data_IF_812294897071
#
_entry.id   IF_812294897071
#
_cell.length_a   1.000
_cell.length_b   1.000
_cell.length_c   1.000
_cell.angle_alpha   90.00
_cell.angle_beta   90.00
_cell.angle_gamma   90.00
#
_symmetry.space_group_name_H-M   'P 1'
#
loop_
_entity.id
_entity.type
_entity.pdbx_description
1 polymer ?
#
# COMPACT_ATOMS: atom_id res chain seq x y z
N UNK A 1 18.49 -8.11 -29.75
CA UNK A 1 18.73 -8.74 -28.41
C UNK A 1 18.68 -8.22 -26.83
N UNK A 2 18.11 -7.76 -26.43
CA UNK A 2 18.02 -6.94 -24.92
C UNK A 2 18.87 -7.90 -24.02
N UNK A 3 20.22 -7.55 -23.33
CA UNK A 3 20.79 -8.16 -22.34
C UNK A 3 19.84 -7.96 -21.17
N UNK A 4 19.13 -8.89 -20.34
CA UNK A 4 18.67 -8.64 -19.12
C UNK A 4 19.76 -8.20 -17.91
N UNK A 5 19.07 -7.55 -16.98
CA UNK A 5 19.43 -6.99 -16.11
C UNK A 5 20.49 -7.76 -14.83
N UNK A 6 21.30 -8.25 -15.22
CA UNK A 6 22.38 -8.81 -14.07
C UNK A 6 21.70 -8.10 -12.26
N UNK A 7 21.57 -9.02 -11.91
CA UNK A 7 21.49 -8.75 -10.50
C UNK A 7 20.18 -9.04 -9.83
N UNK A 8 19.27 -10.13 -10.05
CA UNK A 8 18.28 -10.50 -8.84
C UNK A 8 18.98 -11.59 -8.42
N UNK A 9 19.42 -11.29 -7.20
CA UNK A 9 20.51 -12.04 -6.07
C UNK A 9 18.99 -13.21 -5.75
N UNK A 10 19.33 -14.50 -6.69
CA UNK A 10 18.30 -15.48 -6.05
C UNK A 10 19.47 -15.71 -4.47
N UNK A 11 18.13 -16.22 -3.72
CA UNK A 11 18.62 -17.06 -2.94
C UNK A 11 19.16 -18.38 -2.81
N UNK A 12 20.28 -18.67 -2.48
CA UNK A 12 20.84 -19.89 -2.55
C UNK A 12 20.65 -20.74 -1.09
N UNK A 13 19.40 -21.80 -1.23
CA UNK A 13 19.50 -22.76 -0.26
C UNK A 13 21.11 -22.89 0.43
N UNK A 14 21.19 -22.62 2.03
CA UNK A 14 22.61 -22.96 2.33
C UNK A 14 23.15 -24.46 1.63
N UNK A 15 24.66 -24.73 1.18
CA UNK A 15 24.93 -26.14 0.72
C UNK A 15 24.18 -26.74 -0.24
N UNK A 16 23.28 -26.08 -0.95
CA UNK A 16 21.75 -27.38 -1.34
C UNK A 16 21.22 -27.66 -0.42
N UNK A 17 21.15 -28.35 1.10
CA UNK A 17 20.85 -29.01 2.19
C UNK A 17 19.52 -28.41 1.86
N UNK A 18 18.69 -28.99 1.19
CA UNK A 18 16.70 -28.61 1.25
C UNK A 18 16.47 -29.32 2.68
N UNK A 19 17.13 -30.58 2.97
CA UNK A 19 16.46 -30.81 4.00
C UNK A 19 16.74 -30.16 5.21
N UNK A 20 17.55 -29.72 5.76
CA UNK A 20 17.87 -28.72 6.77
C UNK A 20 16.81 -27.88 6.37
N UNK A 21 16.77 -26.88 5.53
CA UNK A 21 16.16 -26.00 5.24
C UNK A 21 14.82 -26.01 5.30
N UNK A 22 13.77 -26.93 5.18
CA UNK A 22 12.60 -27.76 5.35
C UNK A 22 11.99 -27.58 6.69
N UNK A 23 13.60 -27.93 7.59
CA UNK A 23 13.03 -28.08 9.43
C UNK A 23 12.37 -27.23 10.04
N UNK A 24 11.20 -27.31 10.60
CA UNK A 24 10.72 -26.34 11.53
C UNK A 24 9.03 -26.28 11.47
N UNK A 25 8.77 -25.73 11.85
CA UNK A 25 7.28 -24.77 11.89
C UNK A 25 6.77 -23.68 10.61
N UNK A 26 6.24 -24.17 9.97
CA UNK A 26 5.57 -23.40 8.44
C UNK A 26 4.32 -22.73 8.74
N UNK A 27 4.29 -21.42 8.39
CA UNK A 27 2.64 -21.17 8.48
C UNK A 27 1.94 -20.96 6.98
N UNK A 28 1.33 -22.11 6.23
CA UNK A 28 0.75 -22.30 4.75
C UNK A 28 -0.38 -21.57 4.61
N UNK A 29 -0.24 -20.62 3.98
CA UNK A 29 -1.56 -19.90 3.38
C UNK A 29 -2.14 -20.30 2.01
N UNK A 30 -3.16 -20.68 1.55
CA UNK A 30 -3.23 -20.72 0.02
C UNK A 30 -5.25 -20.37 -0.74
N UNK A 31 -4.80 -20.16 -1.71
CA UNK A 31 -5.66 -19.85 -2.32
C UNK A 31 -6.48 -21.29 -3.28
N UNK A 32 -7.62 -21.84 -2.84
CA UNK A 32 -8.08 -22.70 -3.74
C UNK A 32 -8.59 -22.08 -4.45
N UNK A 33 -8.78 -22.25 -6.03
CA UNK A 33 -9.39 -22.16 -7.17
C UNK A 33 -9.79 -23.28 -8.18
N UNK A 34 -11.11 -23.42 -9.23
CA UNK A 34 -11.11 -23.93 -9.97
C UNK A 34 -10.28 -23.47 -11.23
N UNK A 35 -9.76 -24.74 -12.15
CA UNK A 35 -8.67 -24.47 -12.90
C UNK A 35 -9.23 -24.59 -14.09
N UNK A 36 -9.88 -23.56 -14.70
CA UNK A 36 -11.06 -22.82 -15.79
C UNK A 36 -10.76 -21.58 -16.35
N UNK A 37 -11.78 -21.06 -17.21
CA UNK A 37 -11.62 -19.83 -17.94
C UNK A 37 -12.11 -18.52 -16.84
N UNK A 38 -12.64 -18.59 -15.52
CA UNK A 38 -13.23 -17.54 -14.74
C UNK A 38 -12.08 -17.83 -13.83
N UNK A 39 -11.21 -18.86 -13.48
CA UNK A 39 -10.28 -18.96 -12.54
C UNK A 39 -11.49 -18.78 -10.80
N UNK A 40 -13.02 -19.27 -11.00
CA UNK A 40 -13.17 -19.11 -9.52
C UNK A 40 -13.05 -19.40 -8.24
N UNK A 41 -12.75 -18.40 -7.58
CA UNK A 41 -11.73 -18.83 -5.96
C UNK A 41 -13.28 -19.54 -5.38
N UNK A 42 -12.89 -20.82 -4.60
CA UNK A 42 -13.18 -21.92 -3.87
C UNK A 42 -13.87 -21.76 -2.41
N UNK A 43 -12.12 -21.79 -1.51
CA UNK A 43 -11.86 -21.58 -0.70
C UNK A 43 -10.73 -21.06 -0.16
N UNK A 44 -10.07 -19.94 0.71
CA UNK A 44 -8.75 -20.02 1.51
C UNK A 44 -8.47 -21.39 2.08
N UNK A 45 -7.36 -21.78 2.65
CA UNK A 45 -6.93 -22.30 3.95
C UNK A 45 -5.75 -21.76 4.37
N UNK A 46 -5.97 -22.21 5.96
CA UNK A 46 -4.56 -21.62 5.90
C UNK A 46 -4.15 -22.63 7.33
N UNK A 47 -3.22 -23.30 6.99
CA UNK A 47 -2.89 -24.56 8.42
C UNK A 47 -1.14 -24.23 8.80
N UNK A 48 -1.10 -24.78 9.59
CA UNK A 48 0.28 -25.44 10.43
C UNK A 48 0.95 -26.17 8.96
N UNK A 49 1.97 -26.54 8.90
CA UNK A 49 2.47 -27.16 8.35
C UNK A 49 4.13 -27.66 9.02
N UNK A 50 4.04 -29.04 10.32
CA UNK A 50 5.12 -28.73 10.75
C UNK A 50 6.04 -30.13 9.98
N UNK A 51 7.47 -30.01 9.69
CA UNK A 51 8.11 -30.53 9.58
C UNK A 51 9.64 -31.15 10.26
N UNK A 52 9.82 -32.09 10.61
CA UNK A 52 10.47 -32.44 11.67
C UNK A 52 11.64 -34.17 11.22
N UNK A 53 12.86 -34.53 11.91
CA UNK A 53 13.19 -35.41 10.97
C UNK A 53 12.46 -36.70 11.51
N UNK A 54 12.50 -37.67 11.16
CA UNK A 54 11.93 -38.76 11.57
C UNK A 54 13.01 -39.69 11.72
N UNK A 55 13.13 -39.83 13.05
CA UNK A 55 14.17 -40.60 13.72
C UNK A 55 13.73 -42.27 14.02
N UNK A 56 12.32 -42.72 13.89
CA UNK A 56 12.11 -43.79 13.65
C UNK A 56 11.84 -44.26 12.60
N UNK A 57 12.31 -44.16 11.55
CA UNK A 57 12.26 -44.60 10.37
C UNK A 57 13.24 -45.19 10.22
N UNK A 58 13.33 -46.32 9.32
CA UNK A 58 14.73 -47.06 8.65
C UNK A 58 16.03 -46.23 8.55
N UNK A 59 17.24 -45.91 9.11
CA UNK A 59 17.97 -45.58 8.14
C UNK A 59 18.61 -45.88 7.12
N UNK A 60 18.63 -45.53 5.95
CA UNK A 60 19.66 -45.85 5.24
C UNK A 60 21.18 -44.99 5.03
N UNK A 61 22.11 -45.10 4.34
CA UNK A 61 23.60 -44.71 4.81
C UNK A 61 22.88 -43.45 3.06
N UNK A 62 23.48 -42.42 3.84
CA UNK A 62 23.13 -41.03 3.01
C UNK A 62 22.25 -40.56 2.98
N UNK A 63 21.16 -41.09 3.81
CA UNK A 63 19.46 -40.52 3.21
C UNK A 63 18.95 -40.06 4.42
N UNK A 64 18.12 -39.04 4.39
CA UNK A 64 17.24 -38.08 5.24
C UNK A 64 15.90 -38.25 5.48
N UNK A 65 15.02 -38.67 6.36
CA UNK A 65 13.58 -38.85 6.58
C UNK A 65 13.07 -37.62 7.45
N UNK A 66 12.03 -37.15 6.87
CA UNK A 66 11.65 -36.10 6.97
C UNK A 66 10.20 -36.03 6.98
N UNK A 67 9.50 -35.88 8.15
CA UNK A 67 7.93 -36.28 8.89
C UNK A 67 6.90 -34.76 8.56
N UNK A 68 6.02 -35.27 7.68
CA UNK A 68 5.13 -33.46 7.51
C UNK A 68 3.75 -33.92 8.58
N UNK A 69 3.65 -33.18 9.35
CA UNK A 69 2.04 -32.75 10.24
C UNK A 69 1.56 -31.55 9.57
N UNK A 70 0.43 -32.16 9.53
CA UNK A 70 -0.55 -30.67 9.44
C UNK A 70 -1.47 -29.99 10.44
N UNK A 71 -1.98 -29.72 10.82
CA UNK A 71 -2.58 -28.59 12.13
C UNK A 71 -2.83 -27.07 11.78
N UNK A 72 -4.02 -26.80 13.02
CA UNK A 72 -4.33 -25.42 13.21
C UNK A 72 -3.61 -24.44 13.71
N UNK A 73 -2.83 -25.63 14.81
CA UNK A 73 -1.85 -24.61 15.90
C UNK A 73 -0.68 -25.11 15.80
N UNK A 74 0.22 -24.85 16.86
CA UNK A 74 1.50 -25.19 17.20
C UNK A 74 1.46 -26.07 18.08
N UNK A 75 0.49 -26.35 18.98
CA UNK A 75 0.52 -27.78 19.82
C UNK A 75 0.29 -28.74 18.88
N UNK A 76 1.85 -29.47 19.13
CA UNK A 76 2.07 -30.72 18.92
C UNK A 76 0.65 -31.49 18.81
N UNK A 77 -0.17 -31.82 19.51
CA UNK A 77 -1.67 -32.27 20.10
C UNK A 77 -2.59 -32.03 18.97
N UNK A 78 -2.66 -30.58 18.33
CA UNK A 78 -3.25 -30.44 17.53
C UNK A 78 -3.02 -30.68 15.43
N UNK A 79 -1.66 -31.68 15.79
CA UNK A 79 -0.71 -31.95 14.62
C UNK A 79 -1.24 -33.20 14.39
N UNK A 80 -1.64 -33.50 13.06
CA UNK A 80 -1.61 -34.43 13.10
C UNK A 80 -0.82 -35.45 11.69
N UNK A 81 0.34 -36.39 11.86
CA UNK A 81 1.15 -36.64 11.01
C UNK A 81 0.47 -37.21 9.52
N UNK A 82 0.85 -36.88 8.29
CA UNK A 82 0.37 -37.24 7.41
C UNK A 82 1.26 -37.75 6.40
N UNK A 83 2.77 -37.81 6.13
CA UNK A 83 3.71 -38.83 5.75
C UNK A 83 4.84 -38.76 5.88
N UNK A 84 5.43 -39.45 5.94
CA UNK A 84 7.58 -39.61 5.61
C UNK A 84 7.64 -39.52 4.48
N UNK A 85 8.87 -38.69 4.25
CA UNK A 85 9.44 -38.71 2.88
C UNK A 85 11.12 -38.64 3.28
N UNK A 86 11.77 -39.61 2.38
CA UNK A 86 12.85 -39.67 2.41
C UNK A 86 13.05 -38.97 1.18
N UNK A 87 14.62 -38.62 1.59
CA UNK A 87 15.74 -37.52 0.92
C UNK A 87 16.62 -37.93 0.28
N UNK A 88 16.82 -38.17 -0.79
CA UNK A 88 17.85 -38.69 -1.08
C UNK A 88 19.03 -37.77 -2.20
N UNK A 89 20.10 -37.50 -1.48
CA UNK A 89 20.76 -36.84 -2.21
C UNK A 89 21.48 -37.40 -3.51
N UNK A 90 21.31 -36.16 -4.78
CA UNK A 90 22.03 -36.90 -6.06
C UNK A 90 23.08 -35.77 -6.16
N UNK A 91 23.65 -35.82 -7.74
CA UNK A 91 24.72 -34.92 -8.52
C UNK A 91 23.69 -33.63 -8.73
N UNK A 92 22.76 -33.95 -9.32
CA UNK A 92 21.83 -32.65 -9.72
C UNK A 92 20.83 -32.00 -8.49
N UNK A 93 20.51 -32.22 -7.78
CA UNK A 93 20.09 -31.84 -6.84
C UNK A 93 19.67 -32.83 -5.15
N UNK A 94 18.13 -32.93 -4.90
CA UNK A 94 18.04 -33.98 -4.45
C UNK A 94 16.86 -34.58 -4.19
N UNK A 95 16.52 -35.82 -4.96
CA UNK A 95 15.56 -37.15 -5.10
C UNK A 95 15.18 -37.13 -3.86
N UNK A 96 13.83 -37.02 -3.82
CA UNK A 96 12.87 -37.72 -3.11
C UNK A 96 11.91 -38.49 -3.26
N UNK A 97 11.40 -39.85 -2.09
CA UNK A 97 10.58 -40.82 -2.10
C UNK A 97 9.61 -40.94 -0.95
N UNK A 98 8.91 -41.09 -1.19
CA UNK A 98 7.56 -41.70 0.10
C UNK A 98 6.47 -42.74 -0.60
N UNK A 99 5.41 -42.93 0.56
CA UNK A 99 4.39 -44.00 0.16
C UNK A 99 3.20 -42.74 0.62
N UNK A 100 2.13 -42.61 0.05
CA UNK A 100 1.18 -42.45 0.43
C UNK A 100 -0.04 -43.07 0.18
N UNK A 101 -0.97 -43.74 0.88
CA UNK A 101 -1.68 -44.79 0.59
C UNK A 101 -1.58 -45.93 0.10
N UNK A 102 -0.52 -46.41 0.41
CA UNK A 102 0.24 -47.71 -0.22
C UNK A 102 0.32 -47.43 -1.50
N UNK A 103 0.74 -46.01 -2.28
CA UNK A 103 1.27 -45.64 -3.44
C UNK A 103 2.92 -45.50 -3.57
N UNK A 104 3.80 -45.55 -3.98
CA UNK A 104 5.01 -45.07 -4.46
C UNK A 104 4.92 -43.96 -4.57
N UNK A 105 5.39 -42.53 -4.11
CA UNK A 105 5.59 -41.17 -4.91
C UNK A 105 6.89 -41.01 -5.27
N UNK A 106 7.05 -39.75 -5.70
CA UNK A 106 8.16 -39.34 -5.97
C UNK A 106 8.06 -37.79 -5.76
N UNK A 107 9.58 -37.30 -5.99
CA UNK A 107 10.07 -35.76 -6.04
C UNK A 107 11.30 -34.98 -6.31
N UNK A 108 11.76 -34.06 -6.80
CA UNK A 108 13.00 -33.73 -6.97
C UNK A 108 13.06 -32.00 -6.94
N UNK A 109 14.05 -31.88 -6.35
CA UNK A 109 14.38 -30.94 -5.46
C UNK A 109 15.89 -30.39 -6.68
N UNK A 110 15.64 -29.10 -7.56
CA UNK A 110 16.69 -28.62 -8.34
C UNK A 110 17.29 -27.66 -7.20
N UNK A 111 18.61 -27.19 -6.53
CA UNK A 111 18.80 -26.41 -6.18
C UNK A 111 19.29 -25.00 -7.38
N UNK A 112 19.83 -25.36 -8.39
CA UNK A 112 19.55 -24.00 -9.77
C UNK A 112 18.36 -23.36 -9.84
N UNK A 113 17.43 -24.04 -9.93
CA UNK A 113 16.19 -23.39 -9.98
C UNK A 113 15.32 -22.62 -8.15
N UNK A 114 16.15 -23.31 -7.40
CA UNK A 114 15.26 -23.27 -6.13
C UNK A 114 13.93 -24.04 -6.26
N UNK A 115 13.36 -24.81 -6.82
CA UNK A 115 12.46 -25.61 -7.06
C UNK A 115 12.62 -27.12 -6.08
N UNK A 116 11.61 -27.13 -5.76
CA UNK A 116 11.01 -28.58 -5.33
C UNK A 116 9.46 -29.07 -5.60
N UNK A 117 9.31 -30.45 -6.56
CA UNK A 117 8.49 -30.65 -7.44
C UNK A 117 7.94 -31.96 -6.50
N UNK A 118 6.67 -32.23 -5.82
CA UNK A 118 6.13 -33.54 -4.99
C UNK A 118 5.22 -33.86 -5.86
N UNK A 119 5.30 -35.19 -6.42
CA UNK A 119 4.57 -36.18 -7.19
C UNK A 119 3.03 -36.82 -6.25
N UNK A 120 2.28 -36.48 -6.09
CA UNK A 120 1.58 -37.70 -5.09
C UNK A 120 0.43 -38.18 -6.19
N UNK A 121 1.17 -39.97 -6.60
CA UNK A 121 0.53 -40.55 -7.21
C UNK A 121 -0.57 -41.37 -6.82
N UNK A 122 -1.16 -40.58 -6.73
CA UNK A 122 -2.67 -41.49 -6.45
C UNK A 122 -3.73 -42.92 -7.80
N UNK A 123 -4.41 -43.55 -6.66
CA UNK A 123 -4.77 -44.89 -8.03
C UNK A 123 -6.02 -43.85 -8.72
N UNK A 124 -6.65 -42.88 -8.43
CA UNK A 124 -7.50 -42.43 -9.84
C UNK A 124 -6.96 -40.77 -9.88
N UNK A 125 -6.33 -40.20 -9.12
CA UNK A 125 -6.05 -39.01 -9.39
C UNK A 125 -4.47 -38.80 -8.94
N UNK A 126 -3.92 -37.41 -9.65
CA UNK A 126 -2.54 -36.81 -9.46
C UNK A 126 -3.01 -35.40 -8.47
N UNK A 127 -1.84 -35.39 -7.83
CA UNK A 127 -1.31 -33.90 -6.89
C UNK A 127 -0.01 -33.54 -7.46
N UNK A 128 0.39 -32.58 -8.07
CA UNK A 128 1.76 -31.81 -7.87
C UNK A 128 1.85 -30.84 -7.17
N UNK A 129 2.45 -31.05 -6.22
CA UNK A 129 2.76 -29.78 -5.59
C UNK A 129 4.44 -28.99 -5.97
N UNK A 130 4.21 -27.79 -5.95
CA UNK A 130 5.76 -27.29 -6.25
C UNK A 130 5.94 -26.30 -5.52
N UNK A 131 6.93 -26.59 -4.69
CA UNK A 131 7.63 -25.43 -3.64
C UNK A 131 8.44 -24.98 -4.69
N UNK A 132 8.82 -23.17 -4.38
CA UNK A 132 9.97 -22.50 -4.96
C UNK A 132 10.39 -21.44 -4.05
N UNK A 133 11.83 -21.55 -3.37
CA UNK A 133 12.39 -20.92 -2.40
C UNK A 133 12.70 -19.27 -2.97
N UNK A 134 12.05 -18.34 -1.94
CA UNK A 134 12.16 -17.27 -2.55
C UNK A 134 13.50 -16.28 -1.21
N UNK A 135 13.52 -17.01 -0.39
CA UNK A 135 14.69 -16.56 0.67
C UNK A 135 14.85 -17.59 1.72
N UNK A 136 15.25 -17.44 3.06
CA UNK A 136 15.45 -18.30 4.03
C UNK A 136 14.31 -18.78 5.29
N UNK A 137 13.11 -17.79 4.61
CA UNK A 137 12.29 -18.58 5.48
C UNK A 137 10.76 -18.34 5.00
N UNK A 138 10.72 -18.13 3.06
CA UNK A 138 9.51 -17.96 1.85
C UNK A 138 9.85 -19.30 1.29
N UNK A 139 9.00 -19.91 0.76
CA UNK A 139 8.50 -20.42 0.20
C UNK A 139 7.50 -19.91 -0.74
N UNK A 140 7.18 -19.62 -1.67
CA UNK A 140 5.98 -19.76 -2.85
C UNK A 140 5.37 -21.24 -3.09
N UNK A 141 4.45 -21.75 -3.04
CA UNK A 141 3.68 -23.31 -3.51
C UNK A 141 2.58 -23.29 -4.29
N UNK A 142 2.73 -24.04 -5.02
CA UNK A 142 1.78 -24.25 -5.96
C UNK A 142 1.07 -26.07 -6.03
N UNK A 143 0.02 -26.01 -5.72
CA UNK A 143 -0.52 -27.13 -5.84
C UNK A 143 -1.79 -27.63 -6.79
N UNK A 144 -1.29 -28.26 -7.77
CA UNK A 144 -2.18 -29.04 -8.95
C UNK A 144 -2.96 -30.00 -8.78
N UNK A 145 -4.32 -30.05 -8.32
CA UNK A 145 -5.01 -31.52 -8.63
C UNK A 145 -6.09 -31.91 -9.29
N UNK A 146 -5.89 -33.04 -9.86
CA UNK A 146 -7.22 -33.46 -10.43
C UNK A 146 -7.60 -34.33 -9.27
N UNK A 147 -8.99 -34.50 -9.33
CA UNK A 147 -9.97 -35.47 -8.77
C UNK A 147 -10.36 -36.40 -9.68
N UNK A 148 -10.99 -37.78 -9.22
CA UNK A 148 -11.50 -38.75 -9.93
C UNK A 148 -12.18 -38.25 -11.28
N UNK A 149 -13.50 -37.30 -10.56
CA UNK A 149 -14.06 -36.64 -12.25
C UNK A 149 -13.13 -35.62 -13.15
N UNK A 150 -12.03 -36.02 -13.47
CA UNK A 150 -10.99 -35.10 -13.98
C UNK A 150 -11.29 -33.63 -13.58
N UNK A 151 -11.65 -32.76 -13.03
CA UNK A 151 -11.90 -31.76 -12.74
C UNK A 151 -10.46 -31.11 -11.85
N UNK A 152 -10.13 -30.42 -13.01
CA UNK A 152 -8.70 -29.81 -12.31
C UNK A 152 -9.13 -28.19 -11.55
N UNK A 153 -7.96 -28.09 -10.39
CA UNK A 153 -7.93 -27.44 -9.39
C UNK A 153 -6.40 -26.88 -9.16
N UNK A 154 -6.00 -25.59 -8.73
CA UNK A 154 -5.10 -25.35 -8.09
C UNK A 154 -5.54 -23.98 -6.94
N UNK A 155 -4.05 -24.71 -6.45
CA UNK A 155 -4.02 -24.37 -4.80
C UNK A 155 -3.06 -23.02 -5.23
N UNK A 156 -2.36 -22.26 -4.93
CA UNK A 156 -1.67 -21.15 -4.46
C UNK A 156 -1.13 -20.19 -3.36
N UNK A 157 -0.09 -19.58 -3.06
CA UNK A 157 0.20 -18.96 -2.41
C UNK A 157 1.55 -18.81 -2.04
N UNK A 158 1.70 -18.33 -0.11
CA UNK A 158 3.22 -18.43 0.32
C UNK A 158 2.84 -19.54 1.64
N UNK A 159 4.16 -19.67 2.16
CA UNK A 159 4.79 -20.10 3.30
C UNK A 159 6.05 -20.23 4.34
N UNK A 160 5.77 -19.46 5.04
CA UNK A 160 6.78 -19.13 5.93
C UNK A 160 6.95 -19.68 6.88
N UNK A 161 8.00 -19.33 7.73
CA UNK A 161 9.08 -20.04 8.69
C UNK A 161 8.27 -19.24 9.75
N UNK A 162 7.35 -20.02 10.59
CA UNK A 162 6.95 -19.30 11.86
C UNK A 162 7.79 -18.62 12.62
N UNK A 163 8.86 -19.14 13.21
CA UNK A 163 9.93 -18.57 13.85
C UNK A 163 10.25 -17.39 13.68
N UNK A 164 10.11 -16.33 12.46
CA UNK A 164 10.89 -15.33 11.97
C UNK A 164 9.70 -14.68 12.15
N UNK A 165 8.51 -14.43 12.43
CA UNK A 165 7.20 -13.62 12.11
C UNK A 165 7.61 -12.06 13.56
N UNK A 166 7.98 -11.37 13.40
CA UNK A 166 8.76 -10.90 14.89
C UNK A 166 7.37 -9.95 14.98
N UNK A 167 6.69 -9.88 14.92
CA UNK A 167 5.13 -9.19 15.33
C UNK A 167 4.70 -10.26 16.05
N UNK A 168 4.65 -11.46 16.20
CA UNK A 168 4.08 -12.27 17.15
C UNK A 168 5.43 -12.42 18.31
N UNK A 169 6.27 -12.45 18.23
CA UNK A 169 7.57 -12.49 19.15
C UNK A 169 7.70 -11.67 19.79
N UNK A 170 7.29 -10.11 19.27
CA UNK A 170 6.87 -8.70 19.78
C UNK A 170 6.41 -8.54 21.10
N UNK A 171 5.14 -9.71 21.26
CA UNK A 171 4.77 -10.11 22.19
C UNK A 171 5.52 -10.18 24.35
N UNK A 172 6.95 -10.30 23.96
CA UNK A 172 7.68 -11.02 24.88
C UNK A 172 9.42 -10.22 25.23
N UNK A 173 9.51 -9.18 24.65
CA UNK A 173 10.56 -8.69 24.97
C UNK A 173 10.52 -6.72 25.43
N UNK A 174 10.98 -6.74 26.07
CA UNK A 174 11.16 -5.12 26.52
C UNK A 174 11.87 -3.69 25.55
N UNK A 175 11.32 -2.92 25.75
CA UNK A 175 11.66 -2.13 24.54
C UNK A 175 12.95 -1.61 23.81
N UNK A 176 13.96 -2.05 24.95
CA UNK A 176 15.87 -1.64 24.48
C UNK A 176 16.07 -2.73 23.56
N UNK A 177 15.05 -3.36 22.98
CA UNK A 177 15.93 -4.30 21.58
C UNK A 177 15.37 -3.45 20.72
N UNK A 178 14.31 -2.50 20.48
CA UNK A 178 13.97 -1.90 19.37
C UNK A 178 15.31 -0.84 18.55
N UNK A 179 15.53 0.12 19.71
CA UNK A 179 16.32 0.76 19.28
C UNK A 179 18.16 0.67 18.38
N UNK A 180 18.03 -0.55 17.94
CA UNK A 180 19.52 -0.92 17.33
C UNK A 180 19.08 -0.74 15.51
N UNK A 181 17.98 -1.64 15.04
CA UNK A 181 17.60 -1.16 13.93
C UNK A 181 16.59 0.08 13.61
N UNK A 182 16.16 0.86 14.87
CA UNK A 182 15.92 2.20 14.08
C UNK A 182 17.06 3.02 13.99
N UNK A 183 18.02 3.22 14.87
CA UNK A 183 19.00 3.94 14.68
C UNK A 183 19.69 3.59 13.22
N UNK A 184 20.35 2.08 13.24
CA UNK A 184 20.67 1.68 11.92
C UNK A 184 19.89 2.54 10.25
N UNK A 185 18.55 2.33 10.91
CA UNK A 185 17.92 2.40 9.04
C UNK A 185 17.84 4.12 9.34
N UNK A 186 17.72 5.07 10.47
CA UNK A 186 18.07 6.37 10.51
C UNK A 186 19.66 6.88 9.85
N UNK A 187 20.25 5.79 10.22
CA UNK A 187 21.61 6.62 9.80
C UNK A 187 21.99 5.84 8.25
N UNK A 188 21.16 4.66 7.96
CA UNK A 188 21.08 4.42 6.75
C UNK A 188 20.57 5.58 5.53
N UNK A 189 19.25 6.25 5.74
CA UNK A 189 18.57 7.18 5.54
C UNK A 189 19.67 8.74 5.82
N UNK A 190 20.51 8.95 6.73
CA UNK A 190 20.77 9.61 6.32
C UNK A 190 22.31 9.83 5.58
N UNK A 191 22.66 8.88 5.47
CA UNK A 191 23.76 8.34 4.24
C UNK A 191 23.07 8.56 2.58
N UNK A 192 21.90 8.34 2.69
CA UNK A 192 21.53 8.46 1.57
C UNK A 192 20.93 9.61 1.13
N UNK A 193 20.80 10.39 2.12
CA UNK A 193 20.86 12.05 2.06
C UNK A 193 21.86 12.67 1.46
N UNK A 194 22.90 12.25 2.07
CA UNK A 194 23.99 12.72 1.87
C UNK A 194 24.39 12.28 -0.08
N UNK A 195 23.89 11.60 -0.11
CA UNK A 195 24.82 10.59 -1.76
C UNK A 195 23.25 10.79 -2.95
N UNK A 196 21.85 11.52 -2.63
CA UNK A 196 20.94 10.97 -3.30
C UNK A 196 20.98 11.51 -4.67
N UNK A 197 20.34 11.24 -5.38
CA UNK A 197 20.67 11.35 -7.15
C UNK A 197 18.84 11.38 -7.38
N UNK A 198 18.09 10.94 -6.30
CA UNK A 198 16.86 11.01 -6.35
C UNK A 198 16.10 11.21 -5.23
N UNK A 199 14.87 12.13 -5.46
CA UNK A 199 13.86 12.34 -3.93
C UNK A 199 13.47 11.00 -3.33
N UNK A 200 13.08 10.82 -2.31
CA UNK A 200 13.11 9.28 -1.44
C UNK A 200 12.05 10.12 -0.81
N UNK A 201 10.58 9.07 -0.47
CA UNK A 201 9.59 9.23 0.80
C UNK A 201 9.04 8.16 1.16
N UNK A 202 9.58 8.73 2.48
CA UNK A 202 9.45 7.19 3.59
C UNK A 202 7.52 7.63 4.23
N UNK A 203 6.95 6.04 4.21
CA UNK A 203 5.88 6.12 4.18
C UNK A 203 5.61 5.31 6.11
N UNK A 204 5.51 6.23 7.12
CA UNK A 204 5.07 5.39 8.29
C UNK A 204 3.59 4.89 8.60
N UNK A 205 3.61 3.72 8.62
CA UNK A 205 2.38 2.97 8.26
C UNK A 205 1.48 2.70 10.05
N UNK A 206 0.37 3.28 9.94
CA UNK A 206 -0.10 2.94 10.97
C UNK A 206 -0.15 1.49 11.71
N UNK A 207 0.38 1.57 13.02
CA UNK A 207 0.44 0.09 13.68
C UNK A 207 -0.60 -0.67 14.11
N UNK A 208 -0.65 -2.12 14.30
CA UNK A 208 -1.94 -2.77 14.82
C UNK A 208 -2.60 -1.23 15.33
N UNK A 209 -4.48 -1.74 16.04
CA UNK A 209 -4.91 -0.88 16.85
C UNK A 209 -4.65 -1.05 18.22
N UNK A 210 -4.29 -2.79 18.45
CA UNK A 210 -4.20 -2.62 19.98
C UNK A 210 -3.18 -2.12 20.82
N UNK A 211 -1.96 -1.73 19.74
CA UNK A 211 -0.71 -1.27 20.09
C UNK A 211 -0.26 -0.34 19.58
N UNK A 212 -1.18 0.28 18.80
CA UNK A 212 -0.74 1.95 18.19
C UNK A 212 0.38 2.73 18.97
N UNK A 213 -0.24 3.06 20.19
CA UNK A 213 0.40 3.96 21.16
C UNK A 213 1.66 3.38 21.25
N UNK A 214 2.22 2.52 21.66
CA UNK A 214 3.65 2.10 21.53
C UNK A 214 4.82 2.07 20.75
N UNK A 215 4.46 3.19 19.88
CA UNK A 215 5.25 3.14 18.73
C UNK A 215 5.13 4.83 18.43
N UNK A 216 4.10 5.08 19.42
CA UNK A 216 4.16 6.80 18.90
C UNK A 216 5.36 8.14 19.14
N UNK A 217 6.63 7.45 20.11
CA UNK A 217 7.53 7.83 20.67
C UNK A 217 8.35 7.52 19.72
N UNK A 218 8.39 6.78 19.30
CA UNK A 218 9.73 5.98 17.87
C UNK A 218 9.19 6.58 16.84
N UNK A 219 8.07 6.45 16.32
CA UNK A 219 7.71 7.48 15.22
C UNK A 219 8.08 8.69 15.14
N UNK A 220 7.33 9.76 16.19
CA UNK A 220 8.10 11.06 16.56
C UNK A 220 9.37 11.33 16.58
N UNK A 221 10.05 10.44 17.01
CA UNK A 221 11.69 10.30 16.96
C UNK A 221 12.25 10.42 15.64
N UNK A 222 11.57 9.19 14.96
CA UNK A 222 12.48 8.58 13.27
C UNK A 222 11.36 9.98 12.24
N UNK A 223 10.00 10.52 12.35
CA UNK A 223 9.71 11.68 11.77
C UNK A 223 10.53 13.05 12.19
N UNK A 224 10.65 13.28 13.14
CA UNK A 224 11.49 14.57 13.72
C UNK A 224 13.07 14.86 12.86
N UNK A 225 13.48 13.38 12.94
CA UNK A 225 15.00 13.37 11.83
C UNK A 225 15.00 12.79 10.38
N UNK A 226 13.86 12.54 9.78
CA UNK A 226 13.66 12.71 8.42
C UNK A 226 13.23 13.94 8.00
N UNK A 227 12.48 14.81 9.20
CA UNK A 227 12.10 15.98 8.72
C UNK A 227 13.11 16.93 8.69
N UNK A 228 15.06 16.67 9.08
CA UNK A 228 15.51 17.47 9.17
C UNK A 228 16.35 16.85 7.58
N UNK A 229 16.16 15.82 6.56
CA UNK A 229 16.68 16.05 5.91
C UNK A 229 16.53 16.37 4.48
N UNK A 230 17.41 16.75 3.25
CA UNK A 230 17.15 17.71 2.23
C UNK A 230 15.89 16.95 1.16
N UNK A 231 16.60 15.52 0.96
CA UNK A 231 16.59 14.90 -0.11
C UNK A 231 15.34 13.31 0.53
N UNK A 232 14.95 13.46 1.86
CA UNK A 232 14.73 12.45 2.31
C UNK A 232 13.17 13.04 2.70
N UNK A 233 12.06 12.61 2.56
CA UNK A 233 10.58 13.27 2.90
C UNK A 233 10.24 12.16 3.75
N UNK A 234 9.01 12.85 4.47
CA UNK A 234 8.19 11.77 5.87
C UNK A 234 6.50 11.93 5.67
N UNK A 235 6.20 10.66 5.76
CA UNK A 235 4.83 10.84 5.63
C UNK A 235 4.22 9.94 7.08
N UNK A 236 4.12 10.80 8.36
CA UNK A 236 3.39 9.94 9.83
C UNK A 236 2.18 9.46 9.18
N UNK A 237 2.03 8.09 10.13
CA UNK A 237 0.52 7.27 10.48
C UNK A 237 -0.28 8.12 10.92
N UNK A 238 0.01 8.76 12.01
CA UNK A 238 -1.15 10.00 12.13
C UNK A 238 -1.84 10.56 10.92
N UNK A 239 -1.14 11.11 10.21
CA UNK A 239 -1.59 11.91 8.87
C UNK A 239 -2.40 11.06 8.06
N UNK A 240 -1.86 10.13 7.91
CA UNK A 240 -2.55 8.56 6.78
C UNK A 240 -3.80 8.93 7.65
N UNK A 241 -3.72 8.14 9.12
CA UNK A 241 -5.44 7.77 10.02
C UNK A 241 -6.13 8.86 9.68
N UNK A 242 -6.15 10.39 9.89
CA UNK A 242 -6.62 11.47 9.73
C UNK A 242 -7.37 11.47 8.37
N UNK A 243 -6.46 11.10 7.26
CA UNK A 243 -7.04 11.11 5.95
C UNK A 243 -7.91 9.99 5.86
N UNK A 244 -7.67 8.74 6.40
CA UNK A 244 -8.62 7.98 6.48
C UNK A 244 -10.18 7.99 6.90
N UNK A 245 -10.25 8.89 8.20
CA UNK A 245 -10.99 9.11 8.78
C UNK A 245 -11.85 10.26 8.67
N UNK A 246 -11.37 11.20 7.67
CA UNK A 246 -11.97 11.93 6.58
C UNK A 246 -13.23 11.36 5.66
N UNK A 247 -12.90 10.35 5.06
CA UNK A 247 -13.43 9.55 3.80
C UNK A 247 -13.88 8.16 4.41
N UNK A 248 -13.72 7.34 4.98
CA UNK A 248 -14.15 6.16 5.45
C UNK A 248 -14.55 6.11 7.16
N UNK A 249 -15.33 4.97 7.48
CA UNK A 249 -15.96 4.62 8.55
C UNK A 249 -15.64 3.31 8.94
N UNK A 250 -15.08 2.69 8.08
CA UNK A 250 -14.71 1.26 8.20
C UNK A 250 -13.37 1.25 9.15
N UNK A 251 -13.19 0.31 9.56
CA UNK A 251 -11.54 -0.62 9.85
C UNK A 251 -10.91 -0.41 9.14
N UNK A 252 -9.49 0.27 9.31
CA UNK A 252 -8.21 0.65 8.62
C UNK A 252 -7.89 -0.68 8.53
N UNK A 253 -8.06 -1.15 8.97
CA UNK A 253 -7.26 -2.72 9.87
C UNK A 253 -7.67 -4.05 9.72
N UNK A 254 -7.26 -5.18 9.07
CA UNK A 254 -7.48 -6.50 8.86
C UNK A 254 -6.44 -7.06 9.61
N UNK A 255 -6.90 -7.82 10.61
CA UNK A 255 -5.77 -8.45 11.96
C UNK A 255 -6.56 -9.91 11.09
N UNK A 256 -7.24 -10.37 9.96
CA UNK A 256 -7.51 -11.79 9.60
C UNK A 256 -6.38 -11.84 8.74
N UNK A 257 -6.62 -10.49 7.84
CA UNK A 257 -5.82 -10.42 6.54
C UNK A 257 -3.69 -10.16 6.84
N UNK A 258 -4.18 -9.53 7.91
CA UNK A 258 -2.59 -9.19 8.30
C UNK A 258 -2.07 -10.88 8.95
N UNK A 259 -2.88 -11.70 9.57
CA UNK A 259 -2.37 -12.93 9.74
C UNK A 259 -2.26 -14.23 9.44
N UNK A 260 -2.94 -13.80 8.03
CA UNK A 260 -3.23 -14.85 7.13
C UNK A 260 -1.64 -14.49 5.70
N UNK A 261 -1.71 -13.15 5.37
CA UNK A 261 -1.18 -12.75 4.02
C UNK A 261 0.04 -11.74 4.66
N UNK A 262 0.08 -11.54 5.65
CA UNK A 262 0.94 -10.42 5.76
C UNK A 262 0.26 -8.66 5.30
N UNK A 263 -0.85 -8.80 5.61
CA UNK A 263 -1.62 -7.74 4.39
C UNK A 263 -2.61 -7.04 5.45
N UNK A 264 -1.92 -6.37 6.15
CA UNK A 264 -2.76 -5.40 7.87
C UNK A 264 -3.64 -4.89 6.95
N UNK A 265 -3.62 -4.23 5.89
CA UNK A 265 -4.40 -3.10 5.46
C UNK A 265 -5.61 -3.79 5.08
N UNK A 266 -6.90 -2.74 4.74
CA UNK A 266 -8.01 -3.12 3.93
C UNK A 266 -7.78 -2.42 2.87
N UNK A 267 -8.65 -2.95 1.62
CA UNK A 267 -8.45 -1.61 0.36
C UNK A 267 -8.78 -0.22 0.66
N UNK A 268 -9.63 0.18 1.54
CA UNK A 268 -9.96 1.80 1.94
C UNK A 268 -8.66 2.38 2.52
N UNK A 269 -8.04 1.40 3.41
CA UNK A 269 -6.54 2.28 3.74
C UNK A 269 -5.35 2.03 2.75
N UNK A 270 -5.12 1.31 2.21
CA UNK A 270 -4.51 0.72 0.90
C UNK A 270 -4.63 2.03 -0.21
N UNK A 271 -6.09 2.37 -0.16
CA UNK A 271 -6.34 3.63 -1.55
C UNK A 271 -5.99 4.89 -0.63
N UNK A 272 -6.14 5.38 0.54
CA UNK A 272 -5.64 6.48 1.01
C UNK A 272 -3.82 6.48 1.06
N UNK A 273 -3.10 5.39 1.02
CA UNK A 273 -2.03 5.50 1.43
C UNK A 273 -1.08 5.03 -0.11
N UNK A 274 -2.29 5.01 -1.21
CA UNK A 274 -1.34 5.03 -2.72
C UNK A 274 -1.68 6.56 -2.81
N UNK A 275 -2.81 7.26 -2.59
CA UNK A 275 -3.07 8.44 -3.05
C UNK A 275 -2.34 9.33 -1.97
N UNK A 276 -1.97 9.19 -0.84
CA UNK A 276 -0.98 9.76 -0.28
C UNK A 276 0.68 10.07 -0.79
N UNK A 277 0.97 8.94 -0.93
CA UNK A 277 2.38 8.59 -1.69
C UNK A 277 2.22 9.28 -2.79
N UNK A 278 1.29 9.14 -3.64
CA UNK A 278 1.17 9.38 -5.47
C UNK A 278 1.19 10.87 -5.21
N UNK A 279 0.68 11.29 -4.06
CA UNK A 279 0.59 13.38 -3.94
C UNK A 279 1.81 13.83 -3.59
N UNK A 280 2.56 12.78 -2.72
CA UNK A 280 3.83 13.47 -2.71
C UNK A 280 4.88 13.30 -3.59
N UNK A 281 4.94 12.12 -4.40
CA UNK A 281 5.59 11.74 -5.50
C UNK A 281 5.40 12.91 -6.36
N UNK A 282 4.32 13.53 -7.06
CA UNK A 282 3.76 14.57 -7.67
C UNK A 282 4.42 15.65 -7.16
N UNK A 283 4.23 15.99 -5.70
CA UNK A 283 4.65 17.08 -4.85
C UNK A 283 6.43 17.54 -5.43
N UNK A 284 6.88 16.27 -5.21
CA UNK A 284 8.58 15.89 -5.63
C UNK A 284 9.02 16.59 -6.77
N UNK A 285 8.00 15.72 -8.00
CA UNK A 285 8.51 16.40 -9.28
C UNK A 285 7.67 17.32 -10.07
N UNK A 286 7.18 18.03 -8.83
CA UNK A 286 6.31 19.29 -9.56
C UNK A 286 7.81 20.15 -10.26
N UNK A 287 7.62 20.76 -11.23
CA UNK A 287 8.77 21.45 -11.93
C UNK A 287 7.86 23.08 -11.09
N UNK A 288 8.74 23.92 -10.68
CA UNK A 288 8.62 25.10 -10.45
C UNK A 288 7.79 25.95 -11.40
N UNK A 289 7.56 25.94 -12.82
CA UNK A 289 7.06 26.36 -13.22
C UNK A 289 5.08 25.42 -13.28
N UNK A 290 4.95 24.68 -12.50
CA UNK A 290 3.65 24.18 -12.43
C UNK A 290 2.75 24.49 -10.81
N UNK A 291 3.68 25.26 -10.05
CA UNK A 291 3.09 26.10 -9.10
C UNK A 291 1.89 26.35 -9.53
N UNK A 292 0.71 26.61 -8.80
CA UNK A 292 -0.54 27.26 -9.17
C UNK A 292 0.01 28.42 -8.00
N UNK A 293 -0.52 29.71 -8.94
CA UNK A 293 0.29 31.34 -8.46
C UNK A 293 -1.25 31.55 -7.90
N UNK A 294 -2.42 31.77 -8.46
CA UNK A 294 -3.43 32.00 -8.72
C UNK A 294 -4.65 31.87 -8.57
N UNK A 295 -5.96 32.21 -7.58
CA UNK A 295 -7.02 31.72 -7.15
C UNK A 295 -8.05 32.14 -8.33
N UNK A 296 -8.68 31.62 -9.35
CA UNK A 296 -9.85 32.56 -9.84
C UNK A 296 -11.08 31.98 -9.35
N UNK A 297 -11.41 33.37 -9.33
CA UNK A 297 -13.43 33.03 -8.39
C UNK A 297 -14.38 33.55 -9.39
N UNK A 298 -15.07 32.54 -9.31
CA UNK A 298 -16.73 33.15 -9.91
C UNK A 298 -17.57 33.50 -8.51
N UNK A 299 -18.46 34.67 -8.54
CA UNK A 299 -19.66 35.16 -7.90
C UNK A 299 -20.96 34.14 -7.34
N UNK A 300 -21.56 33.90 -8.19
CA UNK A 300 -22.87 33.40 -8.06
C UNK A 300 -22.76 31.63 -7.72
N UNK A 301 -23.52 31.24 -6.67
CA UNK A 301 -23.35 29.61 -6.34
C UNK A 301 -21.90 29.23 -6.14
N UNK A 302 -20.96 30.03 -6.09
CA UNK A 302 -20.07 30.27 -5.04
C UNK A 302 -19.14 30.74 -4.08
N UNK A 303 -19.00 31.90 -4.06
CA UNK A 303 -19.01 33.23 -3.16
C UNK A 303 -19.81 33.01 -2.37
N UNK A 304 -21.04 33.08 -2.99
CA UNK A 304 -22.90 33.06 -2.11
C UNK A 304 -23.31 32.29 -2.67
N UNK A 305 -24.49 31.58 -2.48
CA UNK A 305 -25.83 30.83 -3.17
C UNK A 305 -26.71 32.21 -3.88
N UNK A 306 -27.74 31.09 -4.61
CA UNK A 306 -28.67 31.96 -5.61
C UNK A 306 -27.78 33.18 -6.86
N UNK A 307 -28.19 33.48 -7.34
CA UNK A 307 -27.99 34.16 -8.65
C UNK A 307 -28.23 36.02 -8.66
N UNK A 308 -27.53 36.43 -8.12
CA UNK A 308 -27.80 37.91 -7.77
C UNK A 308 -28.71 38.95 -8.52
N UNK A 309 -28.84 38.45 -10.06
CA UNK A 309 -29.77 39.32 -11.07
C UNK A 309 -31.31 38.43 -10.55
N UNK A 310 -31.17 37.13 -9.72
CA UNK A 310 -32.63 36.56 -9.86
C UNK A 310 -33.16 37.40 -8.65
N UNK A 311 -32.34 37.23 -7.26
CA UNK A 311 -32.32 37.32 -6.15
C UNK A 311 -32.13 38.39 -5.00
N UNK A 312 -31.69 39.41 -6.00
CA UNK A 312 -31.19 40.94 -5.51
C UNK A 312 -29.84 40.86 -5.04
N UNK A 313 -29.59 41.98 -5.13
CA UNK A 313 -28.14 42.21 -3.31
C UNK A 313 -28.30 41.45 -2.48
N UNK A 314 -29.41 41.60 -1.82
CA UNK A 314 -29.78 41.76 -0.80
C UNK A 314 -30.34 39.93 -0.45
N UNK A 315 -30.78 39.54 -1.56
CA UNK A 315 -31.19 37.60 -1.74
C UNK A 315 -30.44 37.00 -1.35
N UNK A 316 -29.07 36.71 -1.83
CA UNK A 316 -27.96 36.32 -1.60
C UNK A 316 -27.85 35.40 -0.50
N UNK A 317 -27.80 33.94 -0.18
CA UNK A 317 -27.18 33.27 0.87
C UNK A 317 -25.76 33.11 1.40
N UNK A 318 -25.16 33.18 2.32
CA UNK A 318 -24.23 33.00 3.21
C UNK A 318 -23.87 32.17 3.76
N UNK A 319 -24.53 31.01 3.80
CA UNK A 319 -24.52 29.53 4.09
C UNK A 319 -23.47 29.35 4.55
N UNK A 320 -22.95 28.25 5.46
CA UNK A 320 -21.36 28.20 6.51
C UNK A 320 -20.75 27.52 4.92
N UNK A 321 -21.34 27.08 4.05
CA UNK A 321 -20.33 26.58 2.94
C UNK A 321 -19.42 27.52 1.96
N UNK A 322 -20.46 28.55 1.88
CA UNK A 322 -19.62 29.68 1.04
C UNK A 322 -18.51 30.52 2.02
N UNK A 323 -19.30 31.02 2.96
CA UNK A 323 -18.65 31.53 4.24
C UNK A 323 -17.16 30.51 4.60
N UNK A 324 -17.07 29.93 4.83
CA UNK A 324 -15.95 28.69 4.65
C UNK A 324 -15.05 28.61 2.88
N UNK A 325 -15.60 28.31 2.15
CA UNK A 325 -15.06 29.09 1.30
C UNK A 325 -14.65 30.10 0.60
N UNK A 326 -15.07 31.14 1.42
CA UNK A 326 -14.10 32.13 1.62
C UNK A 326 -13.18 32.97 2.67
N UNK A 327 -13.14 31.80 3.40
CA UNK A 327 -12.12 32.04 4.64
C UNK A 327 -10.84 31.10 4.08
N UNK A 328 -11.02 30.02 3.27
CA UNK A 328 -10.25 29.27 2.75
C UNK A 328 -9.36 30.08 1.70
N UNK A 329 -9.67 30.73 0.77
CA UNK A 329 -9.23 31.31 0.07
C UNK A 329 -8.46 32.73 0.14
N UNK A 330 -9.04 33.38 1.07
CA UNK A 330 -8.09 34.30 2.14
C UNK A 330 -6.71 33.33 3.14
N UNK A 331 -7.02 32.65 3.45
CA UNK A 331 -5.91 31.59 3.85
C UNK A 331 -4.62 31.28 3.06
N UNK A 332 -5.42 31.10 1.49
CA UNK A 332 -4.25 30.92 0.96
C UNK A 332 -3.54 32.18 0.14
N UNK A 333 -4.78 33.68 0.68
CA UNK A 333 -3.91 34.45 -0.04
C UNK A 333 -2.80 34.90 1.00
N UNK A 334 -3.17 34.73 2.30
CA UNK A 334 -1.94 35.21 2.94
C UNK A 334 -0.35 34.44 2.84
N UNK A 335 -0.68 33.05 2.68
CA UNK A 335 0.27 32.08 1.99
C UNK A 335 0.82 32.74 0.34
N UNK A 336 0.52 33.77 -0.19
CA UNK A 336 1.45 34.15 -0.91
C UNK A 336 0.66 34.07 -2.50
N UNK A 337 -1.13 32.86 -2.27
CA UNK A 337 -1.59 33.17 -3.60
C UNK A 337 -2.36 34.52 -4.03
N UNK A 338 -2.76 34.74 -5.38
CA UNK A 338 -3.35 36.40 -5.77
C UNK A 338 -4.68 35.29 -5.92
N UNK A 339 -5.78 36.33 -5.51
CA UNK A 339 -7.12 35.84 -5.76
C UNK A 339 -7.44 36.61 -6.80
N UNK A 340 -8.42 36.82 -7.67
CA UNK A 340 -8.98 37.22 -8.77
C UNK A 340 -10.44 36.45 -9.26
N UNK A 341 -11.46 37.89 -8.97
CA UNK A 341 -12.63 37.11 -9.78
C UNK A 341 -12.93 37.33 -11.50
N UNK A 342 -13.68 36.04 -11.82
CA UNK A 342 -13.77 36.09 -12.72
C UNK A 342 -15.07 35.44 -13.34
N UNK A 343 -16.85 36.31 -13.25
CA UNK A 343 -17.82 35.99 -13.33
C UNK A 343 -18.91 36.55 -14.37
N UNK A 344 -19.78 36.03 -14.87
CA UNK A 344 -20.80 36.26 -15.79
C UNK A 344 -21.51 37.26 -14.66
N UNK A 345 -21.53 37.98 -14.79
CA UNK A 345 -22.60 38.99 -14.26
C UNK A 345 -22.44 40.60 -14.79
N UNK A 346 -23.45 41.38 -14.43
CA UNK A 346 -23.35 42.75 -14.70
C UNK A 346 -22.31 43.11 -13.16
N UNK A 347 -21.36 44.02 -13.26
CA UNK A 347 -20.19 44.59 -12.57
C UNK A 347 -21.28 45.46 -11.07
N UNK A 348 -21.81 46.28 -11.55
CA UNK A 348 -23.04 46.82 -10.50
C UNK A 348 -23.67 45.79 -9.68
N UNK A 349 -24.41 44.76 -9.89
CA UNK A 349 -25.20 43.88 -9.22
C UNK A 349 -23.84 43.11 -8.09
N UNK A 350 -22.85 43.13 -8.57
CA UNK A 350 -21.54 42.47 -7.61
C UNK A 350 -20.90 43.25 -6.86
N UNK A 351 -21.03 44.43 -7.13
CA UNK A 351 -20.92 45.05 -6.54
C UNK A 351 -21.35 45.95 -5.62
N UNK A 352 -23.00 46.16 -5.51
CA UNK A 352 -23.65 46.62 -4.67
C UNK A 352 -24.41 45.21 -3.87
N UNK A 353 -23.77 43.89 -4.59
CA UNK A 353 -24.39 42.92 -3.44
C UNK A 353 -23.06 42.74 -2.52
N UNK A 354 -21.98 43.00 -2.58
CA UNK A 354 -21.12 42.77 -1.60
C UNK A 354 -20.70 43.90 -0.81
N UNK A 355 -21.29 45.11 -1.62
CA UNK A 355 -21.25 46.31 -0.49
C UNK A 355 -22.44 46.50 -0.05
N UNK A 356 -23.78 45.61 0.16
CA UNK A 356 -24.75 45.40 0.95
C UNK A 356 -24.67 44.58 1.73
N UNK A 357 -24.07 43.56 1.73
CA UNK A 357 -23.59 42.27 2.48
C UNK A 357 -22.36 42.13 3.19
N UNK A 358 -21.80 43.51 3.24
CA UNK A 358 -20.07 43.85 3.47
C UNK A 358 -20.21 43.21 5.03
N UNK A 359 -21.05 43.47 5.88
CA UNK A 359 -21.19 43.13 7.49
C UNK A 359 -21.02 41.40 7.50
N UNK A 360 -21.51 40.91 6.79
CA UNK A 360 -21.84 38.97 6.29
C UNK A 360 -20.60 38.56 5.90
N UNK A 361 -20.17 39.26 4.88
CA UNK A 361 -18.98 38.90 4.12
C UNK A 361 -17.55 38.44 4.37
N UNK A 362 -16.80 37.35 4.41
CA UNK A 362 -15.56 37.77 5.35
C UNK A 362 -14.51 37.79 3.96
N UNK A 363 -15.09 37.71 3.08
CA UNK A 363 -14.29 38.12 1.65
C UNK A 363 -13.91 39.67 1.31
N UNK A 364 -13.06 40.43 1.11
CA UNK A 364 -13.10 42.01 0.93
C UNK A 364 -12.16 41.67 -0.43
N UNK A 365 -12.96 42.29 -1.06
CA UNK A 365 -12.84 43.09 -2.70
C UNK A 365 -11.49 43.40 -2.88
N UNK A 366 -11.49 44.45 -2.46
CA UNK A 366 -10.76 46.03 -2.11
C UNK A 366 -9.09 45.61 -1.55
N UNK A 367 -9.12 44.05 -0.18
CA UNK A 367 -8.45 43.97 0.52
C UNK A 367 -7.53 42.79 -0.30
N UNK A 368 -8.19 41.92 -1.08
CA UNK A 368 -8.10 40.33 -1.34
C UNK A 368 -7.84 40.47 -2.17
N UNK A 369 -8.67 40.93 -3.56
CA UNK A 369 -8.59 40.36 -5.00
C UNK A 369 -7.88 41.45 -5.78
N UNK A 370 -6.83 40.99 -6.64
CA UNK A 370 -6.14 41.59 -7.26
C UNK A 370 -6.89 41.84 -8.68
N UNK A 371 -7.50 41.41 -9.04
CA UNK A 371 -8.04 41.56 -10.35
C UNK A 371 -9.44 41.00 -10.95
N UNK A 372 -9.89 41.76 -11.65
CA UNK A 372 -11.52 40.83 -11.99
C UNK A 372 -11.99 41.69 -13.17
N UNK A 373 -12.61 40.25 -13.71
CA UNK A 373 -13.44 39.98 -15.35
C UNK A 373 -14.92 39.85 -14.85
N UNK A 374 -15.89 40.79 -14.66
CA UNK A 374 -17.33 40.58 -14.47
C UNK A 374 -17.82 41.18 -15.30
N UNK A 375 -17.93 40.29 -16.64
CA UNK A 375 -19.23 40.52 -17.75
C UNK A 375 -19.69 39.49 -18.47
N UNK A 376 -20.19 39.57 -19.45
CA UNK A 376 -20.63 39.02 -20.24
C UNK A 376 -19.46 37.82 -21.55
N UNK A 377 -18.63 37.75 -21.39
CA UNK A 377 -17.79 37.44 -22.08
C UNK A 377 -17.23 36.15 -21.88
N UNK A 378 -17.26 35.12 -22.68
CA UNK A 378 -16.58 33.75 -22.34
C UNK A 378 -15.89 33.91 -21.08
N UNK A 379 -15.70 32.57 -20.02
CA UNK A 379 -14.77 32.67 -19.22
C UNK A 379 -13.33 32.02 -19.38
N UNK A 380 -13.40 31.53 -20.74
CA UNK A 380 -11.76 31.13 -21.22
C UNK A 380 -11.09 32.32 -21.59
N UNK A 381 -11.83 33.48 -22.47
CA UNK A 381 -11.43 34.64 -22.62
C UNK A 381 -10.56 35.57 -21.63
N UNK A 382 -11.76 35.70 -20.35
CA UNK A 382 -11.54 36.37 -18.99
C UNK A 382 -10.21 35.75 -18.47
N UNK A 383 -10.52 34.49 -17.88
CA UNK A 383 -9.14 34.09 -17.96
C UNK A 383 -7.76 34.27 -18.31
N UNK A 384 -7.63 34.11 -19.89
CA UNK A 384 -6.82 34.37 -20.49
C UNK A 384 -6.11 35.88 -20.56
N UNK A 385 -7.12 36.77 -20.21
CA UNK A 385 -7.08 38.10 -20.21
C UNK A 385 -6.74 38.47 -18.91
N UNK A 386 -6.96 37.94 -17.57
CA UNK A 386 -6.41 37.76 -16.10
C UNK A 386 -5.03 36.80 -16.53
N UNK A 387 -4.56 36.17 -17.05
CA UNK A 387 -3.57 35.64 -16.94
C UNK A 387 -2.32 36.46 -17.44
N UNK A 388 -2.64 37.72 -18.66
CA UNK A 388 -1.87 38.34 -19.35
C UNK A 388 -1.98 39.40 -18.32
N UNK A 389 -2.86 40.18 -17.26
CA UNK A 389 -2.41 41.16 -16.88
C UNK A 389 -1.92 41.07 -15.82
N UNK A 390 -1.95 39.56 -15.14
CA UNK A 390 -0.95 39.00 -13.51
C UNK A 390 0.43 38.62 -14.39
N UNK A 391 0.55 38.92 -15.57
CA UNK A 391 1.92 38.32 -15.99
C UNK A 391 2.46 36.82 -15.25
N UNK A 392 1.16 36.19 -15.69
CA UNK A 392 1.39 34.66 -15.79
C UNK A 392 1.91 34.12 -17.02
N UNK A 393 3.27 33.31 -16.99
CA UNK A 393 3.27 33.11 -18.28
C UNK A 393 2.88 31.60 -18.78
N UNK A 394 1.59 31.18 -18.11
CA UNK A 394 0.77 29.97 -19.02
C UNK A 394 -0.37 29.67 -17.75
N UNK A 395 -1.36 29.64 -18.61
CA UNK A 395 -3.00 29.06 -17.92
C UNK A 395 -2.46 27.94 -17.15
N UNK A 396 -1.46 27.22 -16.85
CA UNK A 396 -1.27 25.81 -15.63
C UNK A 396 -1.03 26.60 -14.22
N UNK A 397 -0.71 27.57 -14.25
CA UNK A 397 -0.53 28.13 -12.66
C UNK A 397 -1.93 29.07 -12.27
N UNK A 398 -3.08 28.52 -12.93
CA UNK A 398 -3.79 29.26 -12.23
C UNK A 398 -4.61 27.77 -11.65
N UNK A 399 -5.69 28.22 -10.40
CA UNK A 399 -6.36 27.33 -10.15
C UNK A 399 -7.86 27.50 -9.96
N UNK A 400 -9.23 27.20 -10.37
CA UNK A 400 -10.39 27.51 -10.80
C UNK A 400 -11.08 27.05 -9.86
N UNK A 401 -11.60 28.08 -9.04
CA UNK A 401 -12.93 27.46 -8.78
C UNK A 401 -14.20 27.89 -9.46
N UNK A 402 -14.49 27.74 -10.18
CA UNK A 402 -15.88 27.71 -11.11
C UNK A 402 -17.23 26.67 -11.16
N UNK A 403 -18.36 26.97 -10.44
CA UNK A 403 -19.43 26.22 -11.34
C UNK A 403 -19.24 26.18 -12.82
N UNK A 404 -18.47 25.24 -13.34
CA UNK A 404 -18.50 25.06 -14.75
C UNK A 404 -19.70 24.40 -15.18
N UNK A 405 -20.69 25.20 -15.44
CA UNK A 405 -21.94 24.69 -16.16
C UNK A 405 -20.83 24.38 -17.69
N UNK A 406 -20.39 23.10 -18.19
CA UNK A 406 -19.99 22.53 -19.12
C UNK A 406 -21.08 22.98 -20.59
#
# INVERSE_FOLDING_TARGET
MSAAPANVVGYDVPNGDFCAYLKGFWKRNLEWRRFGASFKHLRSTNNIVFIEEDLDAARQPNTQFLRWSFGRTLKQQDLASAYTVQFIPDEQGTFMEWSFEGVTCHGVFKPEANVAILNFCLQESMVTITYRVLDANTMAVCIVDVDSEHTPTIQYGNIDLEAVHPELQLLKHSDDVLDSPINQFLNDLEQYDTMATAPLVVLLCPGPPPTATRFDAMERKVQSKIEAMQNVTVQSSERLLSLFEQQYRTAFYDVVADKRQHSPYTQAMLNVMSLSLSRQICRLYRTAGSRKKVIVLDCDNTLWGGAVAEVGPSGIDLGTRFLALQRFVIAQQQRGMLLALCSKNILEDVTEAITQRRKDMVLDLDKHVVATKVNWKPKSENIAQLAKELSLGMLVNILLFTLVDC
#
